data_IF_946277360817
#
_entry.id   IF_946277360817
#
_cell.length_a   1.000
_cell.length_b   1.000
_cell.length_c   1.000
_cell.angle_alpha   90.00
_cell.angle_beta   90.00
_cell.angle_gamma   90.00
#
_symmetry.space_group_name_H-M   'P 1'
#
loop_
_entity.id
_entity.type
_entity.pdbx_description
1 polymer ?
#
# COMPACT_ATOMS: atom_id res chain seq x y z
N UNK A 1 25.83 36.22 -13.00
CA UNK A 1 25.35 34.47 -11.99
C UNK A 1 24.77 34.45 -12.59
N UNK A 2 24.11 33.55 -13.56
CA UNK A 2 22.62 33.78 -14.77
C UNK A 2 21.56 32.98 -13.38
N UNK A 3 20.52 33.81 -13.21
CA UNK A 3 19.58 33.47 -12.73
C UNK A 3 18.69 32.14 -13.04
N UNK A 4 19.17 31.66 -13.91
CA UNK A 4 18.55 30.96 -14.86
C UNK A 4 18.99 29.47 -14.42
N UNK A 5 20.45 29.50 -13.93
CA UNK A 5 21.04 28.52 -13.22
C UNK A 5 20.31 27.74 -11.95
N UNK A 6 19.70 28.90 -11.32
CA UNK A 6 19.14 28.58 -9.90
C UNK A 6 18.00 28.06 -9.80
N UNK A 7 16.99 28.66 -11.07
CA UNK A 7 15.87 27.72 -11.47
C UNK A 7 16.22 26.51 -11.35
N UNK A 8 16.73 26.14 -12.66
CA UNK A 8 17.34 24.52 -12.97
C UNK A 8 17.47 24.07 -11.85
N UNK A 9 17.96 24.63 -10.98
CA UNK A 9 18.77 23.70 -9.79
C UNK A 9 17.30 22.98 -8.57
N UNK A 10 16.83 24.04 -8.78
CA UNK A 10 15.38 24.02 -7.93
C UNK A 10 14.35 22.85 -8.69
N UNK A 11 14.37 22.65 -10.35
CA UNK A 11 13.88 21.57 -11.29
C UNK A 11 14.31 20.51 -10.47
N UNK A 12 15.78 20.17 -10.32
CA UNK A 12 16.50 19.11 -10.10
C UNK A 12 16.50 18.53 -9.15
N UNK A 13 16.29 19.31 -8.05
CA UNK A 13 15.75 18.57 -6.43
C UNK A 13 14.41 18.26 -6.58
N UNK A 14 13.77 18.58 -7.34
CA UNK A 14 12.14 17.51 -7.44
C UNK A 14 12.29 16.24 -8.16
N UNK A 15 13.17 15.23 -8.14
CA UNK A 15 12.68 13.80 -9.29
C UNK A 15 11.27 13.55 -8.48
N UNK A 16 10.47 14.27 -8.14
CA UNK A 16 9.01 13.53 -8.05
C UNK A 16 7.87 13.69 -8.97
N UNK A 17 8.23 14.96 -9.81
CA UNK A 17 7.18 15.70 -10.40
C UNK A 17 7.17 15.02 -11.63
N UNK A 18 7.53 13.56 -12.41
CA UNK A 18 7.17 13.31 -13.74
C UNK A 18 5.90 11.82 -13.22
N UNK A 19 5.23 12.27 -13.47
CA UNK A 19 3.54 10.76 -14.10
C UNK A 19 3.60 10.52 -12.39
N UNK A 20 2.72 11.13 -11.35
CA UNK A 20 2.45 10.50 -10.21
C UNK A 20 1.45 9.69 -9.89
N UNK A 21 2.44 8.43 -10.18
CA UNK A 21 1.25 7.26 -9.73
C UNK A 21 0.71 7.38 -8.26
N UNK A 22 -0.78 7.11 -8.45
CA UNK A 22 -1.55 7.55 -6.81
C UNK A 22 -2.22 6.38 -6.12
N UNK A 23 -2.08 6.03 -4.81
CA UNK A 23 -3.39 5.11 -4.21
C UNK A 23 -4.03 5.93 -3.53
N UNK A 24 -4.98 5.84 -3.69
CA UNK A 24 -6.50 6.03 -2.43
C UNK A 24 -6.52 4.73 -1.83
N UNK A 25 -7.20 5.37 -0.64
CA UNK A 25 -7.25 3.72 0.47
C UNK A 25 -8.86 4.06 0.80
N UNK A 26 -9.71 3.27 0.64
CA UNK A 26 -11.59 3.38 1.56
C UNK A 26 -11.69 2.38 2.43
N UNK A 27 -12.11 2.26 3.18
CA UNK A 27 -12.49 1.28 4.13
C UNK A 27 -14.09 1.41 4.64
N UNK A 28 -15.10 0.71 5.26
CA UNK A 28 -15.97 0.78 6.37
C UNK A 28 -15.72 1.23 7.33
N UNK A 29 -16.11 2.86 7.98
CA UNK A 29 -15.55 3.09 8.92
C UNK A 29 -16.05 2.58 10.95
N UNK A 30 -17.15 1.82 10.46
CA UNK A 30 -17.35 1.09 11.56
C UNK A 30 -17.70 -0.28 10.96
N UNK A 31 -17.42 -1.42 11.48
CA UNK A 31 -18.14 -3.32 11.29
C UNK A 31 -17.85 -3.83 12.21
N UNK A 32 -19.23 -4.68 12.74
CA UNK A 32 -19.19 -5.25 13.27
C UNK A 32 -18.65 -6.67 14.12
N UNK A 33 -18.23 -7.21 15.29
CA UNK A 33 -17.40 -8.10 15.12
C UNK A 33 -18.22 -9.61 14.55
N UNK A 34 -17.57 -10.41 13.95
CA UNK A 34 -18.03 -11.72 13.28
C UNK A 34 -18.40 -11.35 11.81
N UNK A 35 -18.63 -10.18 10.92
CA UNK A 35 -18.58 -9.24 10.00
C UNK A 35 -17.65 -9.49 9.18
N UNK A 36 -17.55 -9.47 7.57
CA UNK A 36 -16.29 -9.38 7.15
C UNK A 36 -16.37 -7.88 6.57
N UNK A 37 -14.90 -7.37 6.61
CA UNK A 37 -14.49 -5.65 6.21
C UNK A 37 -14.48 -6.08 4.82
N UNK A 38 -14.20 -5.33 3.56
CA UNK A 38 -13.41 -4.75 2.36
C UNK A 38 -13.17 -3.72 2.30
N UNK A 39 -11.53 -3.76 2.53
CA UNK A 39 -10.64 -3.02 1.88
C UNK A 39 -10.47 -2.14 0.58
N UNK A 40 -10.17 -1.39 -0.03
CA UNK A 40 -10.12 -0.78 -1.26
C UNK A 40 -8.92 0.20 -1.66
N UNK A 41 -7.78 -0.36 -2.40
CA UNK A 41 -7.15 0.53 -2.90
C UNK A 41 -7.18 0.58 -4.46
N UNK A 42 -7.50 1.93 -4.51
CA UNK A 42 -7.67 2.30 -5.97
C UNK A 42 -6.37 2.91 -6.57
N UNK A 43 -5.65 2.45 -7.53
CA UNK A 43 -4.52 3.20 -7.92
C UNK A 43 -4.96 3.97 -9.21
N UNK A 44 -4.31 4.97 -9.35
CA UNK A 44 -4.31 5.76 -10.43
C UNK A 44 -3.31 6.49 -11.35
N UNK A 45 -2.94 6.93 -12.20
CA UNK A 45 -1.74 6.93 -13.38
C UNK A 45 -1.34 5.83 -14.11
N UNK A 46 -1.36 4.33 -13.74
CA UNK A 46 -0.91 3.63 -14.23
C UNK A 46 -2.62 2.38 -14.14
N UNK A 47 -2.54 1.69 -15.60
CA UNK A 47 -3.42 -0.03 -15.07
C UNK A 47 -3.06 -0.84 -14.41
N UNK A 48 -4.09 -1.66 -13.69
CA UNK A 48 -3.64 -2.80 -12.68
C UNK A 48 -3.63 -3.88 -13.48
N UNK A 49 -3.07 -4.28 -14.62
CA UNK A 49 -2.76 -5.36 -15.37
C UNK A 49 -1.56 -6.08 -14.60
N UNK A 50 -1.52 -7.23 -15.59
CA UNK A 50 -0.12 -7.84 -14.83
C UNK A 50 1.23 -7.40 -15.34
N UNK A 51 1.05 -6.83 -17.05
CA UNK A 51 1.79 -5.78 -17.53
C UNK A 51 2.86 -4.46 -16.46
N UNK A 52 2.05 -4.06 -15.27
CA UNK A 52 1.50 -2.83 -14.73
C UNK A 52 2.75 -2.80 -14.26
N UNK A 53 3.43 -1.19 -14.46
CA UNK A 53 4.55 -0.37 -13.90
C UNK A 53 4.73 -0.19 -12.37
N UNK A 54 3.44 -0.91 -11.53
CA UNK A 54 3.82 -0.68 -10.64
C UNK A 54 3.69 -1.88 -9.38
N UNK A 55 3.62 -3.04 -10.18
CA UNK A 55 4.22 -4.76 -10.36
C UNK A 55 3.56 -4.76 -9.05
N UNK A 56 3.20 -4.51 -7.85
CA UNK A 56 2.71 -4.71 -7.07
C UNK A 56 1.93 -3.74 -5.74
N UNK A 57 0.87 -4.60 -5.16
CA UNK A 57 0.57 -3.67 -4.04
C UNK A 57 0.01 -4.48 -2.71
N UNK A 58 0.96 -3.78 -1.36
CA UNK A 58 0.76 -4.29 -0.19
C UNK A 58 -0.67 -4.29 0.30
N UNK A 59 -1.18 -4.61 1.33
CA UNK A 59 -1.86 -4.18 2.64
C UNK A 59 -1.67 -4.04 3.66
N UNK A 60 -1.58 -3.08 4.41
CA UNK A 60 -0.64 -3.08 6.18
C UNK A 60 -1.53 -3.01 6.89
N UNK A 61 -1.41 -3.18 8.38
CA UNK A 61 -2.07 -2.67 9.13
C UNK A 61 -1.36 -2.07 10.46
N UNK A 62 -2.08 -1.19 10.98
CA UNK A 62 -1.09 -0.88 12.32
C UNK A 62 -2.08 -0.97 13.57
N UNK A 63 -1.37 -1.62 14.42
CA UNK A 63 -1.98 -1.87 15.38
C UNK A 63 -2.20 -0.83 16.39
N UNK A 64 -2.88 -0.88 17.72
CA UNK A 64 -2.98 0.37 18.49
C UNK A 64 -1.46 0.12 19.31
N UNK A 65 -0.64 -0.62 19.35
CA UNK A 65 1.06 -0.35 19.71
C UNK A 65 1.97 0.49 18.68
N UNK A 66 0.94 0.87 17.46
CA UNK A 66 1.37 1.89 16.25
C UNK A 66 2.71 0.46 15.78
N UNK A 67 2.60 -1.01 16.40
CA UNK A 67 3.53 -1.55 15.14
C UNK A 67 2.65 -1.97 13.75
N UNK A 68 3.43 -2.24 12.75
CA UNK A 68 3.13 -2.62 11.16
C UNK A 68 3.24 -3.44 11.46
N UNK A 69 2.04 -4.42 10.72
CA UNK A 69 1.70 -5.53 10.63
C UNK A 69 1.23 -5.89 8.94
N UNK A 70 1.91 -6.80 8.31
CA UNK A 70 1.71 -7.10 6.96
C UNK A 70 0.71 -8.05 6.35
N UNK A 71 -0.48 -7.83 5.77
CA UNK A 71 -1.46 -8.69 5.76
C UNK A 71 -1.28 -9.55 4.32
N UNK A 72 -0.96 -9.09 3.60
CA UNK A 72 -1.28 -9.30 2.34
C UNK A 72 -0.27 -8.54 1.48
N UNK A 73 0.19 -9.41 -0.07
CA UNK A 73 0.65 -8.71 -0.86
C UNK A 73 0.52 -9.72 -2.12
N UNK A 74 -0.22 -8.67 -3.36
CA UNK A 74 -0.67 -8.99 -4.67
C UNK A 74 0.23 -8.31 -5.71
N UNK A 75 1.37 -9.52 -6.23
CA UNK A 75 2.00 -9.34 -7.50
C UNK A 75 0.78 -9.31 -8.89
N UNK A 76 0.98 -8.31 -9.12
CA UNK A 76 0.42 -8.35 -10.41
C UNK A 76 0.64 -9.62 -11.65
N UNK A 77 1.57 -10.19 -11.77
CA UNK A 77 2.04 -11.04 -12.84
C UNK A 77 2.23 -12.35 -11.86
N UNK A 78 2.88 -12.51 -10.87
CA UNK A 78 3.47 -13.69 -10.22
C UNK A 78 2.47 -14.45 -9.11
N UNK A 79 1.09 -13.86 -8.56
CA UNK A 79 0.51 -14.04 -7.95
C UNK A 79 0.39 -13.51 -6.21
N UNK A 80 -0.02 -14.26 -5.37
CA UNK A 80 -0.42 -13.44 -3.61
C UNK A 80 0.07 -14.22 -3.40
N UNK A 81 1.04 -13.93 -1.81
CA UNK A 81 1.14 -13.83 -0.45
C UNK A 81 0.36 -13.24 0.45
N UNK A 82 0.21 -13.99 1.43
CA UNK A 82 -0.74 -13.79 2.45
C UNK A 82 0.17 -13.97 4.04
N UNK A 83 -0.06 -12.97 4.66
CA UNK A 83 0.44 -13.34 6.17
C UNK A 83 -0.09 -14.59 7.07
N UNK A 84 0.64 -15.60 7.66
CA UNK A 84 0.15 -17.26 7.98
C UNK A 84 -0.65 -16.78 9.24
N UNK A 85 -0.85 -15.62 9.53
CA UNK A 85 -1.39 -15.31 10.78
C UNK A 85 -2.80 -15.07 10.32
N UNK A 86 -2.99 -14.97 9.12
CA UNK A 86 -4.40 -14.08 8.73
C UNK A 86 -5.12 -14.80 7.71
N UNK A 87 -4.07 -15.88 7.11
CA UNK A 87 -4.22 -16.43 6.05
C UNK A 87 -5.54 -17.77 5.67
N UNK A 88 -6.49 -17.69 6.81
CA UNK A 88 -7.62 -18.39 7.17
C UNK A 88 -8.80 -17.46 6.60
N UNK A 89 -8.53 -16.03 7.12
CA UNK A 89 -9.70 -15.03 7.23
C UNK A 89 -9.28 -13.99 6.13
N UNK A 90 -8.13 -13.95 5.48
CA UNK A 90 -7.96 -12.92 4.48
C UNK A 90 -8.34 -13.13 3.11
N UNK A 91 -8.55 -12.27 2.18
CA UNK A 91 -8.62 -12.67 0.53
C UNK A 91 -8.59 -11.44 -0.42
N UNK A 92 -7.33 -11.51 -1.22
CA UNK A 92 -7.23 -10.37 -2.19
C UNK A 92 -7.87 -11.44 -3.28
N UNK A 93 -8.14 -9.53 -4.06
CA UNK A 93 -9.09 -9.74 -5.65
C UNK A 93 -8.65 -8.32 -6.17
N UNK A 94 -8.92 -8.42 -7.51
CA UNK A 94 -8.60 -7.44 -8.17
C UNK A 94 -9.51 -6.86 -9.41
N UNK A 95 -9.76 -5.72 -9.62
CA UNK A 95 -10.41 -5.62 -10.51
C UNK A 95 -10.07 -4.42 -11.70
N UNK A 96 -9.55 -4.62 -12.64
CA UNK A 96 -9.04 -4.37 -13.39
C UNK A 96 -9.34 -3.12 -14.10
N UNK A 97 -10.91 -3.59 -14.34
CA UNK A 97 -11.79 -2.29 -14.89
C UNK A 97 -11.97 -0.99 -14.16
N UNK A 98 -12.33 -1.36 -13.01
CA UNK A 98 -11.99 0.05 -11.80
C UNK A 98 -10.70 0.59 -11.50
N UNK A 99 -9.33 -0.09 -11.97
CA UNK A 99 -8.14 -0.10 -11.35
C UNK A 99 -8.46 -0.19 -9.79
N UNK A 100 -8.77 -1.01 -9.22
CA UNK A 100 -8.83 -0.95 -7.99
C UNK A 100 -8.65 -2.97 -7.00
N UNK A 101 -7.99 -2.51 -6.14
CA UNK A 101 -7.44 -4.12 -5.63
C UNK A 101 -8.14 -4.08 -4.17
N UNK A 102 -8.31 -5.23 -3.49
CA UNK A 102 -9.52 -5.20 -2.56
C UNK A 102 -8.93 -6.31 -1.76
N UNK A 103 -8.86 -6.38 -0.33
CA UNK A 103 -8.82 -7.25 0.93
C UNK A 103 -10.02 -7.24 1.42
N UNK A 104 -10.24 -8.27 1.62
CA UNK A 104 -11.59 -8.97 2.53
C UNK A 104 -10.97 -9.68 3.67
N UNK A 105 -11.60 -9.04 4.96
CA UNK A 105 -11.31 -9.21 6.11
C UNK A 105 -12.55 -9.95 6.88
N UNK A 106 -12.80 -11.57 6.85
CA UNK A 106 -13.75 -12.36 7.20
C UNK A 106 -13.48 -12.63 8.48
N UNK A 107 -14.38 -12.22 9.41
CA UNK A 107 -15.02 -12.89 10.98
C UNK A 107 -14.04 -11.90 12.16
N UNK A 108 -14.44 -10.71 11.45
CA UNK A 108 -13.72 -9.78 12.52
C UNK A 108 -13.41 -9.94 13.37
N UNK A 109 -12.01 -9.77 14.38
CA UNK A 109 -12.40 -9.62 15.80
C UNK A 109 -12.01 -8.29 16.36
N UNK A 110 -11.95 -8.06 17.98
CA UNK A 110 -11.71 -7.08 18.54
C UNK A 110 -10.36 -6.34 17.93
N UNK A 111 -9.40 -7.34 18.22
CA UNK A 111 -7.22 -7.18 17.89
C UNK A 111 -7.74 -6.73 16.51
N UNK A 112 -8.85 -6.85 15.51
CA UNK A 112 -8.70 -6.32 13.92
C UNK A 112 -8.78 -4.70 14.19
N UNK A 113 -9.54 -4.41 15.28
CA UNK A 113 -9.07 -2.61 15.25
C UNK A 113 -7.55 -2.17 15.25
N UNK A 114 -7.59 -1.42 13.88
CA UNK A 114 -6.53 -1.14 13.85
C UNK A 114 -6.67 -0.21 12.87
N UNK A 115 -5.82 0.94 12.42
CA UNK A 115 -5.76 1.88 11.06
C UNK A 115 -4.91 1.01 10.31
N UNK A 116 -5.57 0.88 8.61
CA UNK A 116 -5.28 0.16 7.46
C UNK A 116 -4.52 0.87 6.60
N UNK A 117 -3.80 0.26 5.28
CA UNK A 117 -3.18 0.68 4.51
C UNK A 117 -2.77 0.12 3.19
N UNK A 118 -2.98 0.60 2.27
CA UNK A 118 -2.14 -0.03 0.67
C UNK A 118 -0.80 0.67 0.60
N UNK A 119 -0.22 0.32 -0.04
CA UNK A 119 1.42 0.64 -0.23
C UNK A 119 1.91 -0.47 -1.60
N UNK A 120 2.17 0.80 -2.90
CA UNK A 120 2.26 -0.14 -4.12
C UNK A 120 3.62 0.08 -3.91
N UNK A 121 4.48 -0.89 -4.89
CA UNK A 121 6.37 -0.95 -4.99
C UNK A 121 6.72 0.40 -5.06
N UNK A 122 5.92 1.14 -6.38
CA UNK A 122 6.52 1.88 -6.80
C UNK A 122 5.99 3.37 -6.63
N UNK A 123 5.47 3.51 -5.65
CA UNK A 123 4.91 4.87 -5.10
C UNK A 123 5.31 5.29 -4.08
N UNK A 124 6.99 4.71 -3.90
CA UNK A 124 7.98 5.11 -2.71
C UNK A 124 8.55 6.41 -2.37
N UNK A 125 7.79 7.67 -3.29
CA UNK A 125 8.56 8.72 -3.01
C UNK A 125 7.95 9.35 -1.57
N UNK A 126 6.64 8.59 -1.05
CA UNK A 126 5.87 9.00 0.13
C UNK A 126 5.97 7.85 0.79
N UNK A 127 6.67 6.47 0.81
CA UNK A 127 6.51 5.75 1.40
C UNK A 127 8.18 5.79 1.74
N UNK A 128 9.09 5.81 1.10
CA UNK A 128 10.24 6.35 1.96
C UNK A 128 10.76 6.79 3.03
N UNK A 129 9.88 7.98 3.70
CA UNK A 129 9.82 7.88 4.97
C UNK A 129 9.20 7.36 5.97
N UNK A 130 7.97 6.33 5.34
CA UNK A 130 7.79 5.25 6.60
C UNK A 130 8.84 4.00 6.58
N UNK A 131 9.57 3.38 5.44
CA UNK A 131 10.24 2.59 5.34
C UNK A 131 11.71 3.06 5.93
N UNK A 132 12.04 4.33 5.80
CA UNK A 132 13.36 5.06 6.60
C UNK A 132 12.86 4.98 8.44
N UNK A 133 11.98 4.61 8.89
CA UNK A 133 11.69 4.51 9.82
C UNK A 133 12.21 3.10 10.75
N UNK A 134 11.39 2.21 9.65
CA UNK A 134 11.81 0.63 9.47
C UNK A 134 13.14 0.43 9.33
N UNK A 135 13.79 0.92 8.32
CA UNK A 135 15.58 0.74 8.29
C UNK A 135 16.31 0.50 9.39
N UNK A 136 15.44 1.55 10.89
CA UNK A 136 15.99 1.25 11.95
C UNK A 136 15.85 0.22 12.81
N UNK A 137 15.26 -0.64 12.02
CA UNK A 137 15.13 -1.85 12.88
C UNK A 137 15.28 -3.07 12.35
N UNK A 138 16.60 -2.37 11.36
CA UNK A 138 17.21 -3.97 10.38
C UNK A 138 17.82 -4.75 11.28
N UNK A 139 18.24 -5.61 12.39
CA UNK A 139 19.16 -6.27 13.65
C UNK A 139 20.12 -6.79 12.66
N UNK A 140 21.53 -7.08 13.09
CA UNK A 140 21.73 -7.86 12.25
C UNK A 140 21.61 -9.28 12.25
N UNK A 141 21.87 -10.34 11.38
CA UNK A 141 22.58 -11.29 10.37
C UNK A 141 23.47 -11.32 9.76
#
# INVERSE_FOLDING_TARGET
MSSALLVLCMISALPCVLSQISLSFSAPSIVKPSQTMKLTCKVTGVPITDGSKLHAIDFIRQNAEQKLVFLAHLNYAQGSAYNPSFSSRISLSRDISKNEVYLEVRSLEREDTATYFCAGERTACKMQEMLNRFSSVKNSY
#
